data_IF_980450390625
#
_entry.id   IF_980450390625
#
_cell.length_a   1.000
_cell.length_b   1.000
_cell.length_c   1.000
_cell.angle_alpha   90.00
_cell.angle_beta   90.00
_cell.angle_gamma   90.00
#
_symmetry.space_group_name_H-M   'P 1'
#
loop_
_entity.id
_entity.type
_entity.pdbx_description
1 polymer ?
#
# COMPACT_ATOMS: atom_id res chain seq x y z
N UNK A 1 -8.48 -35.81 -14.99
CA UNK A 1 -7.91 -35.38 -13.73
C UNK A 1 -8.52 -34.09 -13.16
N UNK A 2 -9.59 -33.70 -12.56
CA UNK A 2 -10.19 -32.59 -12.55
C UNK A 2 -9.61 -32.43 -10.94
N UNK A 3 -8.80 -30.96 -11.16
CA UNK A 3 -8.16 -30.51 -10.20
C UNK A 3 -9.51 -29.91 -9.12
N UNK A 4 -9.37 -30.62 -8.07
CA UNK A 4 -10.55 -30.12 -7.11
C UNK A 4 -9.82 -29.09 -6.32
N UNK A 5 -10.62 -28.64 -6.72
CA UNK A 5 -10.04 -26.28 -6.46
C UNK A 5 -10.36 -26.58 -5.18
N UNK A 6 -9.48 -26.91 -4.29
CA UNK A 6 -10.20 -26.80 -2.88
C UNK A 6 -10.26 -25.39 -2.48
N UNK A 7 -11.35 -25.04 -1.98
CA UNK A 7 -12.21 -23.96 -1.43
C UNK A 7 -11.32 -22.70 -1.10
N UNK A 8 -10.52 -22.07 -1.66
CA UNK A 8 -10.05 -21.02 -1.27
C UNK A 8 -10.61 -20.17 -0.70
N UNK A 9 -10.98 -19.63 0.70
CA UNK A 9 -11.48 -18.68 1.32
C UNK A 9 -10.66 -17.17 0.81
N UNK A 10 -11.46 -16.06 0.92
CA UNK A 10 -10.60 -14.69 1.15
C UNK A 10 -11.10 -14.47 2.26
N UNK A 11 -10.46 -13.07 3.26
CA UNK A 11 -11.06 -12.42 3.99
C UNK A 11 -10.07 -11.06 3.78
N UNK A 12 -10.79 -9.63 4.31
CA UNK A 12 -9.16 -8.84 3.88
C UNK A 12 -9.50 -8.14 5.41
N UNK A 13 -8.19 -7.95 5.67
CA UNK A 13 -7.35 -7.49 7.23
C UNK A 13 -6.79 -5.77 7.03
N UNK A 14 -6.69 -5.46 8.25
CA UNK A 14 -5.58 -4.43 8.03
C UNK A 14 -4.16 -4.84 7.65
N UNK A 15 -3.67 -4.02 6.70
CA UNK A 15 -2.04 -4.60 5.97
C UNK A 15 -1.02 -4.32 7.37
N UNK A 16 0.05 -5.16 7.38
CA UNK A 16 1.28 -5.15 8.31
C UNK A 16 2.20 -4.90 7.52
N UNK A 17 3.82 -5.00 8.25
CA UNK A 17 4.61 -4.02 8.09
C UNK A 17 5.30 -4.98 6.81
N UNK A 18 5.08 -6.17 7.33
CA UNK A 18 5.47 -7.35 6.54
C UNK A 18 4.95 -7.56 5.15
N UNK A 19 3.45 -7.16 4.78
CA UNK A 19 3.00 -7.26 3.89
C UNK A 19 3.09 -6.27 2.62
N UNK A 20 4.26 -5.20 2.58
CA UNK A 20 4.53 -3.90 2.14
C UNK A 20 5.38 -4.73 0.95
N UNK A 21 5.91 -5.44 0.98
CA UNK A 21 6.79 -6.40 0.10
C UNK A 21 5.74 -6.49 -1.10
N UNK A 22 4.98 -7.61 -0.51
CA UNK A 22 4.02 -8.20 -1.65
C UNK A 22 2.74 -7.00 -2.00
N UNK A 23 2.53 -6.58 -1.34
CA UNK A 23 1.62 -5.33 -1.60
C UNK A 23 2.11 -4.36 -3.04
N UNK A 24 3.59 -3.87 -3.09
CA UNK A 24 4.15 -3.11 -3.72
C UNK A 24 3.83 -4.00 -5.59
N UNK A 25 4.39 -5.61 -5.27
CA UNK A 25 4.25 -6.04 -6.65
C UNK A 25 2.93 -6.48 -6.81
N UNK A 26 1.60 -6.42 -6.18
CA UNK A 26 0.41 -6.27 -6.57
C UNK A 26 0.09 -5.08 -6.86
N UNK A 27 0.71 -4.33 -6.76
CA UNK A 27 0.09 -2.80 -7.18
C UNK A 27 0.99 -2.62 -8.50
N UNK A 28 2.38 -3.01 -8.77
CA UNK A 28 2.74 -3.08 -10.09
C UNK A 28 2.22 -4.25 -10.74
N UNK A 29 1.71 -5.11 -10.35
CA UNK A 29 1.21 -5.98 -11.35
C UNK A 29 -0.21 -5.29 -11.89
N UNK A 30 -0.93 -4.78 -11.32
CA UNK A 30 -2.54 -4.13 -11.50
C UNK A 30 -1.92 -3.38 -12.35
N UNK A 31 -1.06 -2.35 -12.12
CA UNK A 31 -0.49 -0.93 -13.09
C UNK A 31 0.18 -1.20 -14.36
N UNK A 32 0.38 -2.35 -14.23
CA UNK A 32 1.50 -2.85 -15.25
C UNK A 32 1.07 -2.14 -17.20
N UNK A 33 0.19 -2.41 -17.46
CA UNK A 33 -0.14 -2.22 -18.47
C UNK A 33 -1.14 -0.74 -18.66
N UNK A 34 -1.21 0.14 -17.38
CA UNK A 34 -2.15 1.56 -17.33
C UNK A 34 -1.34 2.23 -18.11
N UNK A 35 -2.09 2.81 -19.15
CA UNK A 35 -1.73 4.35 -20.03
C UNK A 35 -1.11 5.41 -19.09
N UNK A 36 -1.71 5.73 -18.48
CA UNK A 36 -1.84 6.47 -16.93
C UNK A 36 -0.27 6.40 -16.66
N UNK A 37 0.01 5.28 -16.28
CA UNK A 37 0.95 5.36 -15.39
C UNK A 37 2.68 5.78 -16.01
N UNK A 38 2.56 5.28 -17.87
CA UNK A 38 3.36 5.47 -18.48
C UNK A 38 3.54 7.01 -18.98
N UNK A 39 2.48 8.08 -18.78
CA UNK A 39 2.16 9.26 -18.66
C UNK A 39 3.01 9.71 -16.76
N UNK A 40 2.62 9.52 -15.90
CA UNK A 40 3.20 9.69 -14.94
C UNK A 40 4.59 9.71 -14.73
N UNK A 41 5.00 8.30 -15.23
CA UNK A 41 6.37 8.10 -14.71
C UNK A 41 7.29 7.40 -15.65
N UNK A 42 7.30 8.66 -16.78
CA UNK A 42 7.86 8.44 -17.82
C UNK A 42 9.66 7.76 -17.61
N UNK A 43 9.74 6.48 -18.46
CA UNK A 43 10.84 5.81 -18.13
C UNK A 43 10.70 4.55 -16.96
N UNK A 44 9.23 4.04 -16.40
CA UNK A 44 9.32 3.31 -15.71
C UNK A 44 9.62 1.87 -16.20
N UNK A 45 9.69 1.96 -17.66
CA UNK A 45 9.58 0.45 -18.19
C UNK A 45 11.62 0.19 -18.58
N UNK A 46 12.41 1.17 -18.12
CA UNK A 46 13.57 1.55 -18.35
C UNK A 46 14.32 0.94 -16.77
N UNK A 47 13.58 1.73 -16.07
CA UNK A 47 14.37 2.15 -14.36
C UNK A 47 12.86 0.87 -13.86
N UNK A 48 12.49 0.20 -13.91
CA UNK A 48 11.25 -0.28 -12.71
C UNK A 48 11.74 -0.30 -11.75
N UNK A 49 13.05 -0.54 -11.13
CA UNK A 49 13.40 0.13 -9.24
C UNK A 49 13.13 0.75 -9.31
N UNK A 50 13.28 2.07 -9.34
CA UNK A 50 13.00 3.26 -9.55
C UNK A 50 11.66 3.76 -8.91
N UNK A 51 10.64 3.15 -10.22
CA UNK A 51 9.48 3.39 -9.53
C UNK A 51 8.65 2.18 -8.18
N UNK A 52 9.35 1.39 -8.11
CA UNK A 52 8.84 0.03 -7.00
C UNK A 52 9.74 0.57 -6.09
N UNK A 53 10.62 1.49 -5.65
CA UNK A 53 11.17 2.10 -4.95
C UNK A 53 10.11 3.18 -4.03
N UNK A 54 9.85 4.27 -4.98
CA UNK A 54 9.06 5.19 -4.71
C UNK A 54 7.62 4.61 -3.72
N UNK A 55 7.13 3.73 -4.39
CA UNK A 55 5.76 3.20 -4.43
C UNK A 55 5.93 2.58 -2.89
N UNK A 56 7.02 1.62 -3.05
CA UNK A 56 7.32 1.38 -1.54
C UNK A 56 7.37 2.63 -0.41
N UNK A 57 8.27 3.68 -1.10
CA UNK A 57 8.49 4.87 0.76
C UNK A 57 6.61 5.15 0.78
N UNK A 58 5.78 5.64 -0.76
CA UNK A 58 4.30 6.14 -0.49
C UNK A 58 3.86 4.59 0.52
N UNK A 59 4.08 3.53 0.24
CA UNK A 59 3.37 2.63 1.70
C UNK A 59 3.65 2.20 2.67
N UNK A 60 5.24 3.16 3.17
CA UNK A 60 5.67 3.33 4.50
C UNK A 60 5.29 4.39 4.65
N UNK A 61 4.83 5.38 4.28
CA UNK A 61 4.10 6.77 4.79
C UNK A 61 3.18 6.66 5.61
N UNK A 62 2.31 5.67 5.46
CA UNK A 62 1.60 5.28 6.42
C UNK A 62 1.72 5.13 8.61
N UNK A 63 3.42 4.65 7.80
CA UNK A 63 3.48 4.76 9.47
C UNK A 63 3.69 5.97 10.27
N UNK A 64 4.25 7.12 9.15
CA UNK A 64 4.40 8.62 9.65
C UNK A 64 3.07 9.31 9.12
N UNK A 65 2.13 8.60 8.94
CA UNK A 65 0.87 10.01 8.67
C UNK A 65 -0.03 9.43 9.37
N UNK A 66 -1.26 9.66 9.96
CA UNK A 66 -2.30 8.53 10.54
C UNK A 66 -3.21 8.39 9.49
N UNK A 67 -2.95 9.30 8.27
CA UNK A 67 -4.14 9.60 7.38
C UNK A 67 -4.25 8.24 6.43
N UNK A 68 -3.58 7.26 6.88
CA UNK A 68 -3.32 6.47 5.10
C UNK A 68 -3.74 5.11 5.85
N UNK A 69 -4.97 4.45 5.32
CA UNK A 69 -5.14 3.62 5.55
C UNK A 69 -5.55 2.10 4.49
N UNK A 70 -4.42 1.06 5.40
CA UNK A 70 -4.00 -0.33 4.15
C UNK A 70 -5.24 -1.56 4.44
N UNK A 71 -5.73 -1.63 3.41
CA UNK A 71 -6.46 -3.42 4.17
C UNK A 71 -5.71 -4.08 2.66
N UNK A 72 -5.23 -5.11 3.41
CA UNK A 72 -4.72 -6.29 2.28
C UNK A 72 -5.98 -7.60 2.24
N UNK A 73 -6.23 -8.07 0.95
CA UNK A 73 -7.26 -9.17 0.76
C UNK A 73 -6.17 -10.56 0.51
N UNK A 74 -6.20 -11.22 1.71
CA UNK A 74 -5.42 -12.29 1.73
C UNK A 74 -6.08 -13.96 1.99
N UNK A 75 -5.71 -14.85 0.83
CA UNK A 75 -6.12 -16.42 1.08
C UNK A 75 -5.87 -16.58 2.23
N UNK A 76 -6.73 -17.67 3.06
CA UNK A 76 -6.61 -18.48 4.38
C UNK A 76 -5.83 -19.60 4.49
N UNK A 77 -5.28 -19.83 2.78
CA UNK A 77 -4.36 -20.63 2.97
C UNK A 77 -2.90 -20.35 3.03
N UNK A 78 -2.52 -19.49 2.53
CA UNK A 78 -1.44 -18.65 2.61
C UNK A 78 -0.98 -17.66 3.04
N UNK A 79 -1.88 -17.02 3.57
CA UNK A 79 -1.95 -15.73 4.33
C UNK A 79 -1.50 -14.95 3.39
N UNK A 80 -1.23 -14.63 2.45
CA UNK A 80 -0.30 -13.73 1.51
C UNK A 80 -1.34 -12.95 0.78
N UNK A 81 -0.99 -11.53 0.68
CA UNK A 81 -1.57 -10.55 0.00
C UNK A 81 -1.83 -10.56 -1.35
N UNK A 82 -3.00 -11.01 -1.89
CA UNK A 82 -3.79 -11.12 -3.05
C UNK A 82 -3.81 -9.67 -3.93
N UNK A 83 -4.69 -8.55 -3.05
CA UNK A 83 -5.05 -7.62 -3.52
C UNK A 83 -4.95 -6.40 -2.31
N UNK A 84 -4.69 -5.38 -2.78
CA UNK A 84 -4.86 -4.21 -1.67
C UNK A 84 -6.00 -2.97 -1.97
N UNK A 85 -6.29 -2.13 -1.06
CA UNK A 85 -7.31 -0.89 -1.07
C UNK A 85 -6.45 -0.10 0.04
N UNK A 86 -5.92 1.49 -0.79
CA UNK A 86 -5.16 2.10 0.21
C UNK A 86 -5.81 3.74 -0.22
N UNK A 87 -6.19 3.84 1.08
CA UNK A 87 -6.98 5.49 1.52
C UNK A 87 -6.47 6.38 1.97
N UNK A 88 -6.28 7.09 1.45
CA UNK A 88 -6.07 8.82 2.38
C UNK A 88 -7.50 8.89 3.05
N UNK A 89 -7.29 9.12 3.99
CA UNK A 89 -8.55 9.79 4.94
C UNK A 89 -8.58 11.10 4.90
N UNK A 90 -9.83 12.03 4.53
CA UNK A 90 -9.33 13.74 4.28
C UNK A 90 -9.10 14.32 5.82
N UNK A 91 -8.56 15.47 6.32
CA UNK A 91 -8.03 15.83 7.30
C UNK A 91 -8.99 16.34 7.94
N UNK A 92 -10.37 16.50 7.50
CA UNK A 92 -11.77 17.00 7.92
C UNK A 92 -12.12 15.84 9.16
N UNK A 93 -12.03 14.29 8.56
CA UNK A 93 -12.10 12.66 9.82
C UNK A 93 -11.28 13.07 10.64
N UNK A 94 -9.98 13.78 10.99
CA UNK A 94 -9.06 13.40 12.10
C UNK A 94 -9.35 14.05 13.24
N UNK A 95 -9.56 13.94 14.69
CA UNK A 95 -9.50 14.32 15.50
C UNK A 95 -8.48 15.22 16.42
N UNK A 96 -8.65 15.70 16.61
CA UNK A 96 -8.12 17.39 17.73
C UNK A 96 -6.52 16.73 18.25
N UNK A 97 -6.54 15.41 18.42
CA UNK A 97 -5.68 14.10 18.97
C UNK A 97 -4.49 13.95 18.37
N UNK A 98 -4.94 13.22 17.08
CA UNK A 98 -4.44 12.96 16.08
C UNK A 98 -4.00 14.05 15.00
N UNK A 99 -4.77 14.98 14.99
CA UNK A 99 -4.22 16.22 14.18
C UNK A 99 -2.82 16.93 14.81
N UNK A 100 -2.95 17.08 16.32
CA UNK A 100 -1.66 18.03 16.89
C UNK A 100 -1.51 17.57 17.95
N UNK A 101 -1.18 16.39 18.68
CA UNK A 101 -1.38 15.60 19.69
C UNK A 101 -0.21 14.46 19.51
N UNK A 102 -0.64 13.58 18.26
CA UNK A 102 -0.46 11.94 17.83
C UNK A 102 1.48 11.86 17.91
N UNK A 103 1.89 11.21 17.91
CA UNK A 103 3.85 11.15 17.85
C UNK A 103 3.77 11.19 16.52
N UNK A 104 2.90 10.67 15.65
CA UNK A 104 2.61 10.97 14.22
C UNK A 104 2.82 12.42 13.48
N UNK A 105 2.27 13.18 14.27
CA UNK A 105 2.22 15.09 13.76
C UNK A 105 3.67 15.38 14.26
N UNK A 106 4.16 14.84 15.05
CA UNK A 106 5.75 15.34 15.18
C UNK A 106 6.59 14.71 14.48
N UNK A 107 6.67 13.94 13.94
CA UNK A 107 7.37 12.57 13.30
C UNK A 107 7.43 12.60 11.56
N UNK A 108 5.84 12.75 11.15
CA UNK A 108 5.96 12.91 10.25
C UNK A 108 6.72 14.44 9.04
N UNK A 109 6.78 15.94 9.61
CA UNK A 109 7.62 16.45 8.88
C UNK A 109 8.76 16.53 8.77
N UNK A 110 9.78 15.67 9.88
CA UNK A 110 10.87 15.34 9.98
C UNK A 110 11.14 14.05 8.41
N UNK A 111 10.36 13.17 8.72
CA UNK A 111 10.37 12.03 7.55
C UNK A 111 10.13 12.17 5.81
N UNK A 112 9.56 13.41 5.88
CA UNK A 112 8.34 13.89 4.87
C UNK A 112 9.93 14.76 3.83
N UNK A 113 10.73 15.00 4.81
CA UNK A 113 11.91 16.46 4.55
C UNK A 113 13.36 15.15 4.39
N UNK A 114 13.23 14.04 4.10
CA UNK A 114 14.61 13.16 4.13
C UNK A 114 14.40 12.50 2.38
#
# INVERSE_FOLDING_TARGET
MEKESAMCTYRVRPGLYSDVSEVVKVWNAAFAKDQLMDILFPGRQTHPELLLAQITRLFYSRYWSPNYDLHVLVSTTDDKPLGLTWWKRPDSQLSFYERWISSSAWVSPIVQAC
#
